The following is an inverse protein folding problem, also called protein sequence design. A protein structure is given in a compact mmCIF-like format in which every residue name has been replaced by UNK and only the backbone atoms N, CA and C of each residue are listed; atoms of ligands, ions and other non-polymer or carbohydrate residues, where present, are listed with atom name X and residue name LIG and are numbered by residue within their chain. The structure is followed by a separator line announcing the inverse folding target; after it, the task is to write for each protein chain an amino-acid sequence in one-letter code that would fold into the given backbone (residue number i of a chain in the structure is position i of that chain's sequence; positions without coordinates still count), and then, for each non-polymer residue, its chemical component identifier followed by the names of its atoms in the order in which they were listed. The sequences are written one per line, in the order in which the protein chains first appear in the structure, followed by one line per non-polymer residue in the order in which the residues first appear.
data_IF_200867701651
#
_entry.id   IF_200867701651
#
_cell.length_a   1.000
_cell.length_b   1.000
_cell.length_c   1.000
_cell.angle_alpha   90.00
_cell.angle_beta   90.00
_cell.angle_gamma   90.00
#
_symmetry.space_group_name_H-M   'P 1'
#
loop_
_entity.id
_entity.type
_entity.pdbx_description
1 polymer ?
#
# COMPACT_ATOMS: atom_id res chain seq x y z
N UNK A 1 -34.65 8.07 57.98
CA UNK A 1 -35.23 6.86 59.00
C UNK A 1 -35.17 6.09 57.89
N UNK A 2 -34.61 5.20 57.31
CA UNK A 2 -34.25 3.64 57.90
C UNK A 2 -35.85 2.41 57.41
N UNK A 3 -35.08 1.08 56.70
CA UNK A 3 -34.23 0.48 56.01
C UNK A 3 -34.97 -1.08 55.64
N UNK A 4 -34.67 -1.69 54.78
CA UNK A 4 -33.49 -2.66 54.80
C UNK A 4 -33.89 -3.36 53.18
N UNK A 5 -32.46 -3.85 53.49
CA UNK A 5 -32.02 -4.43 52.07
C UNK A 5 -32.13 -6.21 52.19
N UNK A 6 -32.38 -6.80 50.87
CA UNK A 6 -31.59 -8.02 50.60
C UNK A 6 -32.49 -9.01 50.83
N UNK A 7 -33.47 -9.53 49.91
CA UNK A 7 -32.85 -11.09 48.81
C UNK A 7 -34.30 -11.54 48.05
N UNK A 8 -33.62 -11.49 46.36
CA UNK A 8 -32.87 -12.60 46.07
C UNK A 8 -33.95 -13.77 45.59
N UNK A 9 -34.01 -14.36 44.22
CA UNK A 9 -34.58 -15.18 43.44
C UNK A 9 -35.71 -15.30 43.08
N UNK A 10 -36.16 -15.43 41.93
CA UNK A 10 -37.30 -15.68 41.26
C UNK A 10 -38.54 -15.16 40.95
N UNK A 11 -38.08 -13.66 40.21
CA UNK A 11 -39.00 -12.78 39.37
C UNK A 11 -38.01 -13.01 38.03
N UNK A 12 -37.26 -13.40 37.90
CA UNK A 12 -36.60 -13.37 35.95
C UNK A 12 -36.79 -14.51 35.86
N UNK A 13 -37.55 -15.99 35.97
CA UNK A 13 -38.25 -17.18 35.18
C UNK A 13 -39.04 -17.04 34.67
N UNK A 14 -40.19 -15.64 34.46
CA UNK A 14 -40.94 -15.19 33.19
C UNK A 14 -40.41 -14.74 31.98
N UNK A 15 -38.94 -14.21 31.71
CA UNK A 15 -38.82 -14.01 30.68
C UNK A 15 -37.53 -14.39 29.96
N UNK A 16 -37.27 -15.50 30.53
CA UNK A 16 -36.52 -16.97 29.75
C UNK A 16 -36.88 -17.30 28.72
N UNK A 17 -38.63 -17.62 28.44
CA UNK A 17 -38.74 -18.52 27.12
C UNK A 17 -38.86 -17.27 26.01
N UNK A 18 -39.04 -15.85 25.75
CA UNK A 18 -39.35 -14.97 25.32
C UNK A 18 -38.06 -14.31 24.64
N UNK A 19 -37.26 -14.07 25.02
CA UNK A 19 -35.71 -14.23 24.68
C UNK A 19 -34.39 -14.59 23.71
N UNK A 20 -35.10 -15.67 23.51
CA UNK A 20 -34.24 -16.29 22.79
C UNK A 20 -33.75 -15.79 21.36
N UNK A 21 -33.94 -14.87 20.92
CA UNK A 21 -33.36 -13.96 20.12
C UNK A 21 -32.03 -13.39 20.31
N UNK A 22 -30.97 -14.67 19.60
CA UNK A 22 -29.44 -14.29 19.86
C UNK A 22 -28.87 -15.63 20.18
N UNK A 23 -28.55 -16.34 18.72
CA UNK A 23 -27.06 -17.56 18.43
C UNK A 23 -27.45 -17.30 17.06
N UNK A 24 -26.43 -16.59 16.08
CA UNK A 24 -25.74 -16.95 15.41
C UNK A 24 -25.60 -18.42 14.86
N UNK A 25 -26.43 -18.79 14.15
CA UNK A 25 -25.41 -20.31 13.59
C UNK A 25 -25.07 -20.25 11.99
N UNK A 26 -23.69 -19.62 12.32
CA UNK A 26 -22.63 -19.39 11.52
C UNK A 26 -22.13 -20.68 11.21
N UNK A 27 -22.36 -21.40 9.24
CA UNK A 27 -21.72 -22.45 9.30
C UNK A 27 -21.73 -22.36 7.29
N UNK A 28 -20.61 -23.26 7.06
CA UNK A 28 -19.30 -22.81 7.05
C UNK A 28 -19.28 -22.87 5.05
N UNK A 29 -18.61 -21.93 4.94
CA UNK A 29 -17.90 -21.59 3.59
C UNK A 29 -16.48 -21.01 3.39
N UNK A 30 -15.26 -21.64 3.40
CA UNK A 30 -14.43 -20.74 3.76
C UNK A 30 -14.03 -20.95 2.06
N UNK A 31 -13.95 -20.02 1.53
CA UNK A 31 -12.74 -19.38 0.46
C UNK A 31 -12.94 -17.98 0.24
N UNK A 32 -12.43 -17.22 1.25
CA UNK A 32 -11.97 -16.10 1.20
C UNK A 32 -10.54 -16.02 1.17
N UNK A 33 -9.72 -16.61 -0.01
CA UNK A 33 -8.73 -16.98 -0.10
C UNK A 33 -8.18 -15.21 0.25
N UNK A 34 -7.56 -14.95 1.08
CA UNK A 34 -7.06 -13.71 1.67
C UNK A 34 -5.69 -13.54 0.53
N UNK A 35 -5.73 -12.98 -0.68
CA UNK A 35 -4.66 -12.85 -1.54
C UNK A 35 -3.74 -11.82 -1.12
N UNK A 36 -2.65 -12.48 -0.43
CA UNK A 36 -1.63 -11.76 0.05
C UNK A 36 -0.67 -11.37 -0.69
N UNK A 37 -0.22 -9.78 -0.98
CA UNK A 37 0.66 -9.54 -1.85
C UNK A 37 1.78 -9.68 -1.22
N UNK A 38 2.78 -10.13 -1.66
CA UNK A 38 4.47 -10.09 -1.00
C UNK A 38 4.73 -8.48 -1.11
N UNK A 39 4.90 -8.45 0.20
CA UNK A 39 5.57 -6.55 0.26
C UNK A 39 6.89 -6.41 -0.33
N UNK A 40 7.68 -7.64 -1.20
CA UNK A 40 9.01 -7.39 -1.16
C UNK A 40 8.81 -7.51 -3.09
N UNK A 41 8.18 -8.58 -3.42
CA UNK A 41 8.16 -8.99 -4.73
C UNK A 41 6.98 -9.00 -5.29
N UNK A 42 5.44 -8.73 -4.65
CA UNK A 42 4.25 -8.33 -5.27
C UNK A 42 3.45 -9.38 -6.26
N UNK A 43 4.52 -10.54 -5.58
CA UNK A 43 3.10 -11.92 -6.00
C UNK A 43 2.36 -12.25 -5.16
N UNK A 44 1.12 -12.44 -5.79
CA UNK A 44 -0.24 -12.75 -4.89
C UNK A 44 0.09 -14.27 -4.59
N UNK A 45 -0.42 -14.63 -3.33
CA UNK A 45 -0.05 -15.97 -2.60
C UNK A 45 -1.58 -16.23 -2.26
N UNK A 46 -1.86 -17.82 -2.77
CA UNK A 46 -2.80 -18.21 -1.80
C UNK A 46 -2.84 -19.21 -1.07
N UNK A 47 -1.78 -18.84 -0.25
CA UNK A 47 -1.22 -19.55 0.74
C UNK A 47 -0.34 -18.90 1.69
N UNK A 48 -0.35 -18.70 2.82
CA UNK A 48 0.32 -17.67 3.75
C UNK A 48 1.75 -18.30 4.15
N UNK A 49 2.79 -17.63 3.93
CA UNK A 49 4.19 -17.83 4.28
C UNK A 49 4.37 -17.23 5.79
N UNK A 50 4.59 -18.49 7.02
CA UNK A 50 4.70 -17.92 7.84
C UNK A 50 6.21 -17.11 8.26
N UNK A 51 6.24 -15.82 8.40
CA UNK A 51 7.56 -15.33 8.39
C UNK A 51 6.52 -14.93 10.29
N UNK A 52 7.08 -16.29 11.08
CA UNK A 52 6.41 -15.97 12.74
C UNK A 52 7.54 -15.82 13.37
N UNK A 53 7.69 -14.24 13.20
CA UNK A 53 8.68 -14.03 14.16
C UNK A 53 9.17 -12.23 14.04
N UNK A 54 8.22 -11.04 13.55
CA UNK A 54 8.77 -10.17 14.21
C UNK A 54 7.57 -9.08 14.38
N UNK A 55 7.41 -7.77 15.78
CA UNK A 55 6.58 -7.45 16.34
C UNK A 55 6.05 -6.30 15.04
N UNK A 56 5.12 -7.15 14.74
CA UNK A 56 4.11 -6.00 13.23
C UNK A 56 2.68 -5.33 14.67
N UNK A 57 3.46 -4.26 15.14
CA UNK A 57 2.97 -2.54 15.03
C UNK A 57 3.17 -1.88 13.86
N UNK A 58 3.78 -2.25 12.97
CA UNK A 58 3.96 -1.27 12.15
C UNK A 58 2.82 -0.45 10.85
N UNK A 59 2.11 -0.11 12.08
CA UNK A 59 0.99 0.62 11.30
C UNK A 59 1.03 2.29 11.45
N UNK A 60 2.06 2.54 11.70
CA UNK A 60 1.87 3.93 11.74
C UNK A 60 3.28 5.30 11.55
N UNK A 61 4.67 4.72 11.97
CA UNK A 61 5.22 5.58 12.00
C UNK A 61 6.69 4.77 11.20
N UNK A 62 6.33 3.88 10.86
CA UNK A 62 7.66 3.41 9.62
C UNK A 62 7.61 3.29 8.11
N UNK A 63 6.08 4.00 8.00
CA UNK A 63 5.49 3.74 6.69
C UNK A 63 6.24 5.30 5.90
N UNK A 64 5.50 6.03 6.52
CA UNK A 64 5.91 7.15 5.69
C UNK A 64 8.00 7.38 5.58
N UNK A 65 8.63 7.21 6.67
CA UNK A 65 10.17 6.85 6.60
C UNK A 65 10.58 6.31 5.14
N UNK A 66 9.43 5.02 5.03
CA UNK A 66 10.08 4.23 3.99
C UNK A 66 9.62 4.96 2.74
N UNK A 67 8.72 5.65 2.45
CA UNK A 67 8.12 5.88 1.07
C UNK A 67 8.85 6.73 0.84
N UNK A 68 9.48 7.70 1.28
CA UNK A 68 10.18 9.05 0.85
C UNK A 68 11.37 9.59 1.45
N UNK A 69 11.53 9.01 2.67
CA UNK A 69 12.29 9.57 3.33
C UNK A 69 14.07 8.80 3.38
N UNK A 70 14.37 7.41 2.79
CA UNK A 70 15.41 6.75 2.65
C UNK A 70 16.46 7.32 1.83
N UNK A 71 17.81 8.00 2.34
CA UNK A 71 18.70 8.27 1.60
C UNK A 71 19.13 7.52 0.35
N UNK A 72 19.75 8.42 -0.59
CA UNK A 72 20.29 7.50 -1.36
C UNK A 72 21.28 6.13 -1.39
N UNK A 73 21.94 6.96 -0.26
CA UNK A 73 22.85 5.82 0.48
C UNK A 73 22.06 4.58 0.86
N UNK A 74 20.65 4.71 1.39
CA UNK A 74 19.94 3.89 1.54
C UNK A 74 19.28 2.53 0.95
N UNK A 75 18.85 3.54 -0.28
CA UNK A 75 18.53 2.93 -1.50
C UNK A 75 19.55 1.95 -1.95
N UNK A 76 20.57 2.52 -2.21
CA UNK A 76 22.17 1.87 -2.96
C UNK A 76 22.20 0.76 -2.14
N UNK A 77 22.33 0.62 -0.82
CA UNK A 77 22.80 -0.78 -0.19
C UNK A 77 21.66 -1.34 -0.16
N UNK A 78 20.11 -1.26 -0.45
CA UNK A 78 19.24 -1.79 -0.34
C UNK A 78 19.09 -2.94 -1.78
N UNK A 79 19.21 -2.06 -2.94
CA UNK A 79 19.91 -2.49 -4.54
C UNK A 79 20.89 -3.42 -4.44
N UNK A 80 22.59 -3.45 -3.72
CA UNK A 80 23.11 -3.98 -3.91
C UNK A 80 22.79 -5.51 -2.96
N UNK A 81 21.75 -5.42 -2.00
CA UNK A 81 21.56 -6.66 -1.01
C UNK A 81 20.26 -7.72 -2.04
N UNK A 82 19.50 -6.65 -3.01
CA UNK A 82 18.39 -7.26 -3.90
C UNK A 82 19.91 -7.93 -4.98
N UNK A 83 20.68 -7.18 -5.63
CA UNK A 83 21.39 -7.65 -6.71
C UNK A 83 22.23 -8.79 -6.36
N UNK A 84 22.84 -8.83 -4.80
CA UNK A 84 23.57 -10.42 -4.61
C UNK A 84 22.48 -11.32 -4.46
N UNK A 85 21.11 -11.01 -3.69
CA UNK A 85 20.42 -12.20 -4.22
C UNK A 85 19.87 -12.69 -5.10
N UNK A 86 19.70 -11.90 -6.22
CA UNK A 86 19.57 -12.47 -7.49
C UNK A 86 20.22 -13.17 -8.15
N UNK A 87 21.74 -12.89 -7.88
CA UNK A 87 23.02 -12.99 -7.96
C UNK A 87 23.08 -14.75 -7.73
N UNK A 88 23.05 -14.73 -6.35
CA UNK A 88 22.97 -16.15 -5.69
C UNK A 88 21.86 -17.30 -6.12
N UNK A 89 20.69 -16.78 -6.51
CA UNK A 89 19.21 -17.71 -7.37
C UNK A 89 19.22 -17.79 -8.55
N UNK A 90 20.70 -17.17 -9.72
CA UNK A 90 20.80 -17.21 -11.32
C UNK A 90 22.14 -18.17 -11.22
N UNK A 91 22.98 -17.84 -10.05
CA UNK A 91 24.24 -18.45 -10.25
C UNK A 91 25.07 -17.41 -11.26
N UNK A 92 24.61 -16.39 -11.63
CA UNK A 92 25.59 -15.25 -11.97
C UNK A 92 26.64 -15.29 -11.50
N UNK A 93 27.82 -15.12 -12.34
CA UNK A 93 29.07 -14.26 -12.03
C UNK A 93 29.16 -13.00 -11.36
N UNK A 94 30.24 -12.37 -11.01
CA UNK A 94 29.78 -11.38 -9.40
C UNK A 94 29.56 -10.30 -10.54
N UNK A 95 30.81 -10.75 -11.90
CA UNK A 95 30.97 -8.90 -12.76
C UNK A 95 30.17 -8.95 -14.11
N UNK A 96 29.31 -10.21 -14.19
CA UNK A 96 28.22 -9.74 -15.09
C UNK A 96 27.11 -8.64 -14.97
N UNK A 97 26.71 -8.24 -15.83
CA UNK A 97 25.94 -6.88 -15.45
C UNK A 97 24.29 -7.33 -14.51
N UNK A 98 23.86 -6.82 -14.05
CA UNK A 98 22.88 -7.12 -13.53
C UNK A 98 21.44 -6.96 -13.57
N UNK A 99 21.24 -5.91 -14.47
CA UNK A 99 20.25 -5.37 -15.28
C UNK A 99 19.85 -6.63 -15.53
N UNK A 100 20.29 -7.53 -16.89
CA UNK A 100 19.47 -8.48 -17.64
C UNK A 100 19.13 -10.12 -16.79
N UNK A 101 19.62 -9.97 -15.10
CA UNK A 101 19.32 -10.74 -14.71
C UNK A 101 18.30 -10.11 -13.44
N UNK A 102 17.99 -9.43 -13.48
CA UNK A 102 17.21 -8.58 -12.57
C UNK A 102 15.46 -8.36 -13.82
N UNK A 103 15.99 -8.44 -15.14
CA UNK A 103 15.01 -8.44 -15.92
C UNK A 103 14.28 -10.11 -16.00
N UNK A 104 15.42 -10.49 -16.01
CA UNK A 104 14.75 -12.21 -16.55
C UNK A 104 13.87 -12.85 -15.41
N UNK A 105 14.36 -12.43 -13.97
CA UNK A 105 13.75 -12.41 -12.71
C UNK A 105 12.49 -11.74 -12.68
N UNK A 106 12.27 -10.88 -13.37
CA UNK A 106 11.03 -9.69 -13.77
C UNK A 106 10.99 -9.18 -12.32
N UNK A 107 12.08 -8.69 -11.72
CA UNK A 107 12.71 -7.64 -10.72
C UNK A 107 12.54 -6.58 -11.17
N UNK A 108 11.74 -5.60 -10.24
CA UNK A 108 11.97 -4.01 -10.05
C UNK A 108 12.88 -3.95 -9.30
N UNK A 109 13.85 -2.40 -10.25
CA UNK A 109 14.68 -2.04 -9.11
C UNK A 109 14.55 -1.21 -8.07
N UNK A 110 14.80 -1.14 -6.67
CA UNK A 110 14.70 -0.91 -5.22
C UNK A 110 13.75 0.41 -5.54
N UNK A 111 14.34 1.68 -6.02
CA UNK A 111 13.46 3.12 -6.47
C UNK A 111 12.58 2.61 -7.50
N UNK A 112 12.54 1.98 -8.09
CA UNK A 112 10.91 1.79 -8.83
C UNK A 112 9.88 1.07 -8.21
N UNK A 113 10.43 -0.02 -7.24
CA UNK A 113 9.96 -0.71 -5.79
C UNK A 113 9.07 0.92 -4.74
N UNK A 114 9.48 1.26 -4.66
CA UNK A 114 9.74 2.49 -4.24
C UNK A 114 8.55 3.44 -4.35
N UNK A 115 8.63 4.07 -5.97
CA UNK A 115 7.64 4.63 -6.56
C UNK A 115 6.54 3.69 -6.67
N UNK A 116 6.35 2.39 -6.87
CA UNK A 116 5.41 1.41 -7.28
C UNK A 116 4.32 1.91 -5.94
N UNK A 117 5.10 1.54 -4.64
CA UNK A 117 4.34 1.71 -3.31
C UNK A 117 3.85 3.31 -2.90
N UNK A 118 4.61 4.25 -3.17
CA UNK A 118 3.69 5.40 -3.09
C UNK A 118 2.52 5.60 -4.08
N UNK A 119 2.81 5.37 -5.35
CA UNK A 119 1.85 5.13 -6.21
C UNK A 119 0.43 4.59 -6.12
N UNK A 120 0.62 3.10 -5.28
CA UNK A 120 -0.47 2.40 -4.89
C UNK A 120 -1.32 3.20 -3.92
N UNK A 121 -0.29 3.81 -2.63
CA UNK A 121 -1.23 4.33 -2.13
C UNK A 121 -1.76 5.33 -2.16
N UNK A 122 -1.14 6.26 -3.45
CA UNK A 122 -1.68 7.37 -3.95
C UNK A 122 -3.28 7.22 -4.08
N UNK A 123 -2.99 5.56 -4.72
CA UNK A 123 -4.62 5.42 -5.49
C UNK A 123 -5.63 5.22 -4.56
N UNK A 124 -4.94 4.15 -3.54
CA UNK A 124 -6.08 4.30 -2.62
C UNK A 124 -6.67 5.21 -2.18
N UNK A 125 -5.87 6.42 -1.86
CA UNK A 125 -6.39 7.61 -1.41
C UNK A 125 -6.90 7.99 -2.17
N UNK A 126 -7.30 8.30 -3.20
CA UNK A 126 -7.91 8.75 -4.84
C UNK A 126 -9.08 7.86 -4.42
N UNK A 127 -9.09 6.85 -4.20
CA UNK A 127 -10.58 5.89 -4.03
C UNK A 127 -11.07 5.91 -2.84
N UNK A 128 -10.45 6.27 -1.96
CA UNK A 128 -11.28 6.90 -0.17
C UNK A 128 -11.15 4.84 0.13
N UNK A 129 -9.99 3.63 -0.01
CA UNK A 129 -9.21 2.85 0.24
C UNK A 129 -8.44 3.06 1.42
N UNK A 130 -8.23 4.34 1.52
CA UNK A 130 -6.97 4.70 2.39
C UNK A 130 -7.26 5.47 3.64
N UNK A 131 -6.53 5.06 4.74
CA UNK A 131 -7.40 6.34 6.17
C UNK A 131 -7.20 7.55 5.21
N UNK A 132 -8.31 8.42 6.53
CA UNK A 132 -8.82 9.77 5.67
C UNK A 132 -8.12 10.68 5.41
N UNK A 133 -6.81 10.38 6.97
CA UNK A 133 -4.95 11.69 6.97
C UNK A 133 -4.58 11.33 6.00
N UNK A 134 -4.96 10.61 4.89
CA UNK A 134 -3.71 10.27 3.60
C UNK A 134 -4.14 10.90 2.26
N UNK A 135 -5.26 11.12 2.33
CA UNK A 135 -6.26 11.72 1.34
C UNK A 135 -6.37 13.28 1.70
N UNK A 136 -6.76 13.60 3.11
CA UNK A 136 -6.73 15.40 3.10
C UNK A 136 -4.96 15.66 2.60
N UNK A 137 -3.80 14.88 2.60
CA UNK A 137 -2.58 15.57 2.19
C UNK A 137 -2.57 14.98 0.78
N UNK A 138 -3.85 14.86 -0.11
CA UNK A 138 -3.64 15.30 -1.44
C UNK A 138 -4.52 16.13 -2.07
N UNK A 139 -4.41 17.05 -2.81
CA UNK A 139 -5.27 18.41 -3.64
C UNK A 139 -5.14 17.72 -4.57
N UNK A 140 -6.70 17.78 -4.65
CA UNK A 140 -6.99 18.02 -6.31
C UNK A 140 -7.25 18.80 -7.31
N UNK A 141 -6.40 19.30 -8.67
CA UNK A 141 -6.55 20.31 -9.25
C UNK A 141 -7.77 20.19 -9.77
N UNK A 142 -8.39 21.40 -9.46
CA UNK A 142 -9.73 22.16 -9.85
C UNK A 142 -9.46 23.21 -10.44
N UNK A 143 -8.97 23.55 -12.08
CA UNK A 143 -8.47 24.75 -12.37
C UNK A 143 -9.65 25.90 -12.58
N UNK A 144 -9.79 26.95 -12.19
CA UNK A 144 -11.20 27.98 -12.33
C UNK A 144 -11.85 28.37 -13.77
N UNK A 145 -11.42 27.69 -14.58
CA UNK A 145 -11.84 27.90 -15.92
C UNK A 145 -11.93 26.44 -16.72
N UNK A 146 -12.56 25.77 -17.51
CA UNK A 146 -12.93 24.75 -18.19
C UNK A 146 -11.93 24.93 -19.16
N UNK A 147 -10.75 23.96 -18.76
CA UNK A 147 -9.77 23.84 -19.38
C UNK A 147 -9.90 21.71 -20.10
N UNK A 148 -9.29 21.65 -20.81
CA UNK A 148 -8.60 19.94 -21.63
C UNK A 148 -8.33 19.31 -20.83
N UNK A 149 -7.49 19.57 -19.42
CA UNK A 149 -7.06 19.16 -18.42
C UNK A 149 -7.47 18.76 -17.31
N UNK A 150 -8.84 19.49 -17.48
CA UNK A 150 -9.45 19.29 -16.21
C UNK A 150 -10.06 18.06 -15.98
N UNK A 151 -10.28 16.86 -17.10
CA UNK A 151 -10.68 15.54 -16.13
C UNK A 151 -9.77 14.58 -16.47
N UNK A 152 -8.15 15.22 -16.65
CA UNK A 152 -6.76 14.55 -16.36
C UNK A 152 -6.48 13.47 -15.19
N UNK A 153 -7.38 13.84 -13.92
CA UNK A 153 -7.47 13.74 -12.51
C UNK A 153 -5.99 14.19 -12.35
N UNK A 154 -5.17 15.69 -12.40
CA UNK A 154 -3.95 15.58 -11.76
C UNK A 154 -3.95 16.00 -10.44
N UNK A 155 -3.36 16.32 -9.89
CA UNK A 155 -2.97 16.61 -8.07
C UNK A 155 -2.40 17.70 -8.42
N UNK A 156 -2.40 18.70 -7.34
CA UNK A 156 -1.46 20.35 -7.01
C UNK A 156 -0.54 19.48 -6.36
N UNK A 157 0.82 20.03 -7.20
CA UNK A 157 2.14 19.77 -6.23
C UNK A 157 2.18 21.13 -5.43
N UNK A 158 2.32 20.72 -3.84
CA UNK A 158 2.56 21.86 -3.08
C UNK A 158 3.77 22.05 -3.51
N UNK A 159 4.13 24.10 -2.87
CA UNK A 159 5.53 24.50 -3.22
C UNK A 159 5.92 24.53 -1.96
N UNK A 160 7.14 23.59 -2.07
CA UNK A 160 7.79 23.40 -0.99
C UNK A 160 8.99 24.20 -0.64
N UNK A 161 9.17 24.79 0.85
CA UNK A 161 10.19 25.77 0.78
C UNK A 161 11.69 25.21 1.34
N UNK A 162 11.86 23.84 1.57
CA UNK A 162 13.06 22.63 2.06
C UNK A 162 13.30 21.91 0.99
N UNK A 163 13.68 21.72 -0.02
CA UNK A 163 13.79 20.56 -1.11
C UNK A 163 14.35 19.10 -0.47
N UNK A 164 14.73 19.10 1.01
CA UNK A 164 15.26 17.78 1.65
C UNK A 164 14.11 17.08 2.28
N UNK A 165 13.73 17.72 3.11
CA UNK A 165 12.41 17.65 3.77
C UNK A 165 11.38 17.29 3.55
N UNK A 166 10.98 18.71 2.67
CA UNK A 166 9.71 18.74 2.19
C UNK A 166 9.36 18.24 0.75
N UNK A 167 10.82 17.99 0.04
CA UNK A 167 10.54 16.96 -1.56
C UNK A 167 10.73 15.72 -1.40
N UNK A 168 10.48 15.20 0.25
CA UNK A 168 10.38 13.71 0.89
C UNK A 168 9.21 13.51 1.21
N UNK A 169 8.53 14.34 1.06
CA UNK A 169 7.13 14.38 2.03
C UNK A 169 5.82 13.38 1.33
N UNK A 170 5.26 12.72 1.96
CA UNK A 170 3.99 11.95 0.44
C UNK A 170 3.05 13.29 0.28
N UNK A 171 2.60 14.53 0.67
CA UNK A 171 2.25 15.33 0.02
C UNK A 171 3.16 16.17 -1.44
N UNK A 172 4.33 15.60 -1.37
CA UNK A 172 4.80 16.55 -2.25
C UNK A 172 5.62 15.25 -3.59
N UNK A 173 5.81 13.85 -2.76
CA UNK A 173 6.37 13.02 -3.99
C UNK A 173 5.30 12.16 -4.74
N UNK A 174 3.92 11.66 -3.80
CA UNK A 174 2.43 11.38 -4.56
C UNK A 174 2.20 11.65 -5.08
N UNK A 175 1.94 13.64 -5.31
CA UNK A 175 1.16 14.59 -6.59
C UNK A 175 2.19 14.30 -7.93
N UNK A 176 3.98 14.73 -7.26
CA UNK A 176 4.88 14.55 -8.53
C UNK A 176 5.19 13.25 -8.78
N UNK A 177 4.86 12.39 -8.57
CA UNK A 177 5.08 11.14 -9.55
C UNK A 177 3.46 10.55 -10.20
N UNK A 178 3.00 10.98 -9.11
CA UNK A 178 1.12 10.58 -10.01
C UNK A 178 0.98 11.34 -11.49
N UNK A 179 1.52 12.42 -11.28
CA UNK A 179 1.47 13.70 -12.51
C UNK A 179 2.15 13.18 -13.55
N UNK A 180 3.16 12.39 -13.16
CA UNK A 180 4.21 12.05 -14.48
C UNK A 180 3.84 10.62 -14.89
N UNK A 181 2.06 9.86 -14.45
CA UNK A 181 1.46 8.89 -15.02
C UNK A 181 1.17 9.04 -16.37
N UNK A 182 1.07 8.18 -17.07
CA UNK A 182 0.58 8.06 -18.00
C UNK A 182 -1.37 7.47 -18.04
N UNK A 183 -1.92 8.35 -19.06
CA UNK A 183 -3.42 8.52 -18.49
C UNK A 183 -3.75 6.52 -18.63
N UNK A 184 -3.12 6.11 -19.43
CA UNK A 184 -3.65 4.25 -19.36
C UNK A 184 -3.59 3.97 -18.13
N UNK A 185 -2.34 4.13 -17.45
CA UNK A 185 -2.37 3.80 -15.58
C UNK A 185 -3.00 4.37 -14.87
N UNK A 186 -3.32 5.84 -14.96
CA UNK A 186 -4.50 6.67 -13.84
C UNK A 186 -5.66 6.07 -14.32
N UNK A 187 -6.59 5.63 -15.25
CA UNK A 187 -7.38 5.31 -15.59
C UNK A 187 -8.24 4.19 -15.38
N UNK A 188 -7.19 3.60 -14.72
CA UNK A 188 -7.78 2.22 -14.25
C UNK A 188 -8.62 2.23 -13.23
N UNK A 189 -9.99 1.32 -14.06
CA UNK A 189 -10.79 1.22 -12.83
C UNK A 189 -10.75 0.53 -11.96
N UNK A 190 -9.97 -0.70 -11.52
CA UNK A 190 -9.70 -1.01 -10.40
C UNK A 190 -8.24 -1.41 -9.92
N UNK A 191 -8.07 -1.65 -8.61
CA UNK A 191 -6.42 -1.46 -7.99
C UNK A 191 -5.76 -2.49 -8.62
N UNK A 192 -6.36 -3.73 -8.90
CA UNK A 192 -5.53 -4.51 -9.81
C UNK A 192 -5.23 -4.58 -10.72
N UNK A 193 -5.87 -4.05 -12.05
CA UNK A 193 -5.54 -3.25 -12.93
C UNK A 193 -4.50 -2.38 -12.79
N UNK A 194 -4.74 -0.98 -11.71
CA UNK A 194 -3.77 -0.39 -11.79
C UNK A 194 -2.57 -0.94 -10.96
N UNK A 195 -2.49 -2.28 -10.56
CA UNK A 195 -1.22 -2.64 -10.17
C UNK A 195 -0.39 -2.82 -11.32
N UNK A 196 -1.45 -4.12 -12.13
CA UNK A 196 -0.67 -4.71 -13.41
C UNK A 196 -0.08 -3.41 -14.09
N UNK A 197 -0.93 -2.70 -14.56
CA UNK A 197 -0.03 -1.66 -15.42
C UNK A 197 0.64 -0.71 -15.31
N UNK A 198 0.62 -0.46 -13.54
CA UNK A 198 1.66 0.25 -12.95
C UNK A 198 3.37 -0.21 -13.65
N UNK A 199 2.98 -1.60 -12.50
CA UNK A 199 4.21 -2.62 -12.74
C UNK A 199 4.68 -2.97 -14.56
N UNK A 200 3.69 -2.79 -15.00
CA UNK A 200 4.40 -3.05 -16.66
C UNK A 200 5.20 -2.06 -17.01
N UNK A 201 4.48 -0.61 -16.15
CA UNK A 201 5.18 0.73 -16.90
C UNK A 201 6.66 1.39 -16.48
N UNK A 202 6.30 0.89 -14.95
CA UNK A 202 7.81 0.90 -14.36
C UNK A 202 8.94 0.24 -14.75
N UNK A 203 8.23 -0.96 -15.42
CA UNK A 203 9.40 -2.24 -15.52
C UNK A 203 9.85 -1.57 -16.86
N UNK A 204 9.30 -1.12 -17.96
CA UNK A 204 9.83 -0.73 -19.12
C UNK A 204 10.69 0.42 -18.59
N UNK A 205 10.09 1.18 -18.07
CA UNK A 205 10.75 2.47 -17.25
C UNK A 205 12.65 2.06 -16.92
N UNK A 206 12.52 0.79 -16.33
CA UNK A 206 13.58 0.29 -15.96
C UNK A 206 14.41 -0.08 -16.78
N UNK A 207 14.33 -0.85 -17.59
CA UNK A 207 14.70 -1.65 -18.82
C UNK A 207 14.87 -1.74 -20.01
N UNK A 208 14.13 -0.84 -20.30
CA UNK A 208 14.65 -0.39 -21.87
C UNK A 208 15.28 0.95 -22.19
#
# INVERSE_FOLDING_TARGET
MMAMFRSFVSAAQLRQHQQQNGAAAAAPGESLESQFSCPICLEVYHKPVSIASCAHTLTSTGWLFLLGGCSSRLINKLQLVQNAAARVLTRTRNYDHISPVLSSLHWLPVKHRIDFKILLITYKALNGLAPQYLSELLMHYSPSRLLRSQNSGQLIIPRISKSTAGGRSFSYLAPKLWNNLPSIVRDADTLCQFKSRLKTYLFNLAYT
#
